data_IF_899413138216
#
_entry.id   IF_899413138216
#
_cell.length_a   1.000
_cell.length_b   1.000
_cell.length_c   1.000
_cell.angle_alpha   90.00
_cell.angle_beta   90.00
_cell.angle_gamma   90.00
#
_symmetry.space_group_name_H-M   'P 1'
#
loop_
_entity.id
_entity.type
_entity.pdbx_description
1 polymer ?
#
# COMPACT_ATOMS: atom_id res chain seq x y z
N UNK A 1 1.02 3.93 11.95
CA UNK A 1 -0.07 3.29 11.26
C UNK A 1 0.47 2.00 10.93
N UNK A 2 -0.85 0.83 11.08
CA UNK A 2 -0.08 -0.67 10.63
C UNK A 2 -0.78 -0.60 9.31
N UNK A 3 0.12 -1.34 8.25
CA UNK A 3 -0.27 -1.47 7.01
C UNK A 3 0.04 -3.06 6.76
N UNK A 4 -0.60 -3.66 5.61
CA UNK A 4 -0.50 -5.23 5.72
C UNK A 4 -0.72 -5.60 4.41
N UNK A 5 -0.21 -6.92 4.05
CA UNK A 5 -0.18 -7.15 2.89
C UNK A 5 -1.66 -7.58 2.29
N UNK A 6 -2.22 -6.95 0.54
CA UNK A 6 -3.24 -6.84 0.65
C UNK A 6 -4.03 -5.00 0.93
N UNK A 7 -3.78 -4.60 1.52
CA UNK A 7 -3.95 -3.13 1.61
C UNK A 7 -3.63 -2.32 0.89
N UNK A 8 -5.17 -1.30 0.22
CA UNK A 8 -4.69 -0.26 -0.73
C UNK A 8 -4.28 0.69 0.00
N UNK A 9 -3.53 1.45 -0.56
CA UNK A 9 -2.42 2.98 0.14
C UNK A 9 -2.75 4.30 -0.95
N UNK A 10 -2.59 5.15 -0.20
CA UNK A 10 -2.55 6.36 -0.82
C UNK A 10 -1.07 6.80 -0.84
N UNK A 11 -0.60 7.34 -1.13
CA UNK A 11 1.00 8.03 -1.00
C UNK A 11 0.70 9.43 -1.39
N UNK A 12 0.87 10.34 -0.56
CA UNK A 12 0.63 11.79 -0.73
C UNK A 12 1.24 12.03 -1.79
N UNK A 13 2.99 11.93 -2.23
CA UNK A 13 3.63 12.40 -3.16
C UNK A 13 3.52 11.54 -4.60
N UNK A 14 2.89 10.92 -4.36
CA UNK A 14 2.32 9.87 -5.88
C UNK A 14 1.12 10.23 -6.36
N UNK A 15 0.65 10.83 -5.31
CA UNK A 15 -0.89 10.80 -5.74
C UNK A 15 -1.83 9.38 -6.38
N UNK A 16 -1.27 8.45 -6.55
CA UNK A 16 -1.62 7.47 -7.16
C UNK A 16 -1.95 6.46 -5.86
N UNK A 17 -3.17 5.54 -5.84
CA UNK A 17 -3.20 4.16 -4.78
C UNK A 17 -2.29 3.43 -5.32
N UNK A 18 -1.63 2.77 -4.35
CA UNK A 18 -1.10 1.38 -4.62
C UNK A 18 -1.49 0.41 -3.48
N UNK A 19 -1.41 -1.21 -4.28
CA UNK A 19 -1.66 -1.96 -3.25
C UNK A 19 -0.19 -2.70 -2.58
N UNK A 20 -0.41 -3.13 -1.07
CA UNK A 20 0.74 -3.86 -0.32
C UNK A 20 0.63 -4.67 -0.64
N UNK A 21 1.90 -5.02 -1.34
CA UNK A 21 2.05 -6.37 -1.86
C UNK A 21 2.80 -7.37 -0.42
N UNK A 22 3.17 -6.77 -0.13
CA UNK A 22 4.46 -7.25 1.14
C UNK A 22 5.17 -6.29 2.34
N UNK A 23 5.34 -6.61 3.45
CA UNK A 23 5.65 -5.81 4.28
C UNK A 23 6.87 -6.02 5.42
N UNK A 24 7.82 -6.02 5.18
CA UNK A 24 9.03 -6.17 5.64
C UNK A 24 8.96 -6.18 7.26
N UNK A 25 8.19 -5.48 7.78
CA UNK A 25 8.22 -5.47 9.38
C UNK A 25 9.14 -4.68 9.87
N UNK A 26 9.90 -4.37 9.45
CA UNK A 26 10.59 -2.90 10.14
C UNK A 26 10.57 -1.50 9.25
N UNK A 27 9.61 -1.76 8.53
CA UNK A 27 9.21 0.12 8.02
C UNK A 27 9.04 0.31 7.25
N UNK A 28 8.97 -0.54 5.92
CA UNK A 28 9.17 -0.56 4.42
C UNK A 28 7.88 -1.72 4.36
N UNK A 29 7.38 -0.98 2.96
CA UNK A 29 6.20 -1.84 1.76
C UNK A 29 6.89 -2.17 0.87
N UNK A 30 6.59 -3.04 0.22
CA UNK A 30 6.57 -3.16 -1.46
C UNK A 30 5.04 -3.09 -1.71
N UNK A 31 5.00 -1.67 -2.56
CA UNK A 31 3.72 -1.48 -3.08
C UNK A 31 3.56 -1.78 -4.27
N UNK A 32 2.48 -2.14 -5.06
CA UNK A 32 2.17 -2.09 -6.72
C UNK A 32 1.73 -1.05 -6.94
N UNK A 33 1.73 -0.01 -7.74
CA UNK A 33 0.75 1.05 -8.35
C UNK A 33 0.36 0.78 -9.83
N UNK A 34 -0.85 0.79 -10.09
CA UNK A 34 -1.46 0.61 -11.62
C UNK A 34 -1.48 2.33 -11.93
N UNK A 35 -0.22 2.25 -12.81
CA UNK A 35 -1.09 3.63 -13.98
C UNK A 35 -1.54 2.92 -15.24
N UNK A 36 -1.70 4.00 -15.92
CA UNK A 36 -1.96 3.49 -17.67
C UNK A 36 -0.83 2.72 -18.38
N UNK A 37 0.29 3.18 -17.88
CA UNK A 37 1.33 2.17 -18.86
C UNK A 37 1.79 0.83 -18.29
N UNK A 38 1.22 0.71 -17.19
CA UNK A 38 1.75 -0.70 -16.50
C UNK A 38 1.89 -0.49 -14.77
N UNK A 39 1.52 -1.94 -14.52
CA UNK A 39 2.17 -1.83 -13.21
C UNK A 39 3.68 -1.99 -12.61
N UNK A 40 3.16 -0.77 -11.57
CA UNK A 40 5.12 -0.99 -11.03
C UNK A 40 4.89 -1.25 -10.09
N UNK A 41 5.91 -2.13 -9.51
CA UNK A 41 6.57 -2.38 -8.10
C UNK A 41 7.56 -1.63 -7.54
N UNK A 42 6.83 -0.93 -6.25
CA UNK A 42 8.31 0.35 -5.74
C UNK A 42 8.03 -0.23 -4.13
N UNK A 43 9.63 -0.39 -3.34
CA UNK A 43 9.59 -0.27 -1.83
C UNK A 43 9.42 0.94 -1.34
N UNK A 44 8.51 1.47 -0.49
CA UNK A 44 8.32 2.82 0.17
C UNK A 44 8.04 2.49 1.40
N UNK A 45 8.76 3.68 2.35
CA UNK A 45 8.82 3.30 3.39
C UNK A 45 7.57 3.66 3.76
N UNK A 46 6.46 3.52 4.74
CA UNK A 46 5.50 3.29 5.40
C UNK A 46 5.35 4.56 5.92
N UNK A 47 6.24 5.38 6.12
CA UNK A 47 6.05 6.66 6.87
C UNK A 47 5.56 7.81 5.89
N UNK A 48 5.61 7.47 4.48
CA UNK A 48 5.20 8.61 3.10
C UNK A 48 3.92 7.99 2.68
N UNK A 49 3.07 7.05 3.79
CA UNK A 49 1.89 6.48 3.14
C UNK A 49 0.74 7.54 3.95
N UNK A 50 0.07 8.75 3.36
CA UNK A 50 -0.84 9.51 3.72
C UNK A 50 -1.73 8.73 4.26
N UNK A 51 -2.39 7.72 3.52
CA UNK A 51 -3.36 7.06 4.23
C UNK A 51 -3.83 5.57 3.60
N UNK A 52 -4.50 4.75 4.49
CA UNK A 52 -4.72 3.14 4.22
C UNK A 52 -5.85 2.81 3.98
N UNK A 53 -6.35 2.94 2.28
CA UNK A 53 -7.70 2.67 2.00
C UNK A 53 -7.70 1.39 2.66
N UNK A 54 -8.28 0.59 3.60
CA UNK A 54 -8.31 -0.69 3.99
C UNK A 54 -9.53 -1.25 3.52
N UNK A 55 -8.94 -2.30 3.00
CA UNK A 55 -9.60 -3.46 2.34
C UNK A 55 -10.42 -4.41 3.21
N UNK A 56 -11.71 -4.06 2.88
CA UNK A 56 -12.18 -4.54 4.28
C UNK A 56 -11.70 -5.48 4.88
N UNK A 57 -11.88 -5.26 6.32
CA UNK A 57 -11.88 -6.06 7.24
C UNK A 57 -13.49 -7.05 7.55
N UNK A 58 -13.54 -7.39 6.28
CA UNK A 58 -14.67 -8.96 6.31
C UNK A 58 -13.99 -9.75 6.85
N UNK A 59 -14.17 -10.14 8.16
CA UNK A 59 -14.04 -11.56 8.69
C UNK A 59 -15.43 -11.55 9.79
N UNK A 60 -16.43 -12.45 8.72
CA UNK A 60 -17.88 -12.77 9.69
C UNK A 60 -17.30 -13.80 10.74
N UNK A 61 -17.72 -13.88 11.58
CA UNK A 61 -17.20 -14.74 13.04
C UNK A 61 -17.23 -16.02 12.67
#
# INVERSE_FOLDING_TARGET
MRVHAGDTIKVEDIGTLGTVKKTDGKGNVLAEFQFPEGAVEAVIPVMIIAHVVKGCSNVPA
#
